data_IF_728214255073
#
_entry.id   IF_728214255073
#
_cell.length_a   1.000
_cell.length_b   1.000
_cell.length_c   1.000
_cell.angle_alpha   90.00
_cell.angle_beta   90.00
_cell.angle_gamma   90.00
#
_symmetry.space_group_name_H-M   'P 1'
#
loop_
_entity.id
_entity.type
_entity.pdbx_description
1 polymer ?
#
# COMPACT_ATOMS: atom_id res chain seq x y z
N UNK A 1 -16.45 -1.84 21.00
CA UNK A 1 -17.18 -2.06 19.41
C UNK A 1 -18.31 -2.68 19.56
N UNK A 2 -18.77 -2.37 18.24
CA UNK A 2 -20.47 -2.88 17.56
C UNK A 2 -20.09 -3.21 15.98
N UNK A 3 -20.94 -4.15 15.80
CA UNK A 3 -20.71 -4.51 14.35
C UNK A 3 -22.20 -4.15 13.59
N UNK A 4 -22.18 -3.68 12.54
CA UNK A 4 -23.41 -3.20 11.81
C UNK A 4 -22.95 -4.32 10.57
N UNK A 5 -23.73 -5.13 10.07
CA UNK A 5 -23.69 -6.11 9.07
C UNK A 5 -25.22 -6.20 8.36
N UNK A 6 -25.46 -6.35 6.89
CA UNK A 6 -26.70 -6.19 6.32
C UNK A 6 -26.98 -4.62 5.60
N UNK A 7 -27.87 -4.65 4.70
CA UNK A 7 -28.20 -3.91 3.66
C UNK A 7 -28.57 -2.53 4.46
N UNK A 8 -28.31 -1.66 4.58
CA UNK A 8 -28.49 -0.23 4.87
C UNK A 8 -29.83 1.12 3.66
N UNK A 9 -30.60 0.90 3.80
CA UNK A 9 -31.35 1.68 2.69
C UNK A 9 -31.66 3.19 3.14
N UNK A 10 -30.30 3.66 4.18
CA UNK A 10 -30.86 4.72 4.52
C UNK A 10 -30.52 4.62 6.56
N UNK A 11 -30.28 5.76 6.74
CA UNK A 11 -30.30 6.06 8.42
C UNK A 11 -29.04 5.11 8.71
N UNK A 12 -27.77 4.72 8.24
CA UNK A 12 -26.56 4.51 8.68
C UNK A 12 -25.99 4.89 10.11
N UNK A 13 -25.69 6.62 9.36
CA UNK A 13 -25.36 7.63 10.13
C UNK A 13 -26.74 7.44 11.32
N UNK A 14 -27.53 7.45 11.69
CA UNK A 14 -28.23 7.92 12.94
C UNK A 14 -28.08 6.27 13.82
N UNK A 15 -27.87 5.30 13.14
CA UNK A 15 -27.65 3.85 13.89
C UNK A 15 -25.79 4.45 14.54
N UNK A 16 -25.14 5.33 13.77
CA UNK A 16 -23.78 5.27 14.13
C UNK A 16 -23.67 6.12 15.26
N UNK A 17 -24.63 7.40 15.02
CA UNK A 17 -24.72 8.40 16.27
C UNK A 17 -25.41 8.02 17.63
N UNK A 18 -26.19 6.92 17.12
CA UNK A 18 -26.69 6.18 18.74
C UNK A 18 -25.38 5.49 19.31
N UNK A 19 -24.96 4.97 19.11
CA UNK A 19 -24.04 4.56 19.96
C UNK A 19 -22.39 5.16 20.04
N UNK A 20 -22.39 6.69 19.33
CA UNK A 20 -21.18 6.87 20.02
C UNK A 20 -20.85 7.57 21.53
N UNK A 21 -20.13 6.98 21.81
CA UNK A 21 -19.86 7.64 23.55
C UNK A 21 -18.79 8.61 23.01
N UNK A 22 -18.97 9.72 23.81
CA UNK A 22 -18.60 11.41 23.46
C UNK A 22 -17.49 11.73 23.78
N UNK A 23 -16.68 10.94 24.67
CA UNK A 23 -15.43 11.17 24.83
C UNK A 23 -14.29 10.16 24.38
N UNK A 24 -14.53 9.59 22.87
CA UNK A 24 -14.14 8.32 22.53
C UNK A 24 -13.84 8.68 21.53
N UNK A 25 -12.19 8.63 20.48
CA UNK A 25 -11.88 8.61 19.39
C UNK A 25 -12.74 7.84 18.53
N UNK A 26 -13.60 8.18 17.52
CA UNK A 26 -14.24 7.17 16.36
C UNK A 26 -13.27 6.71 15.40
N UNK A 27 -13.08 5.28 15.80
CA UNK A 27 -12.75 4.43 14.63
C UNK A 27 -13.72 4.17 13.82
N UNK A 28 -13.61 3.68 12.60
CA UNK A 28 -14.58 3.42 11.79
C UNK A 28 -13.77 2.60 10.73
N UNK A 29 -14.07 0.90 10.63
CA UNK A 29 -13.70 0.08 9.71
C UNK A 29 -14.46 -0.26 8.50
N UNK A 30 -14.74 0.42 7.42
CA UNK A 30 -15.83 0.65 6.22
C UNK A 30 -15.35 -0.89 5.40
N UNK A 31 -16.17 -1.62 5.44
CA UNK A 31 -15.82 -2.77 4.68
C UNK A 31 -16.73 -2.63 3.33
N UNK A 32 -15.58 -2.86 2.04
CA UNK A 32 -16.62 -2.83 0.71
C UNK A 32 -15.89 -1.48 0.14
N UNK A 33 -16.76 -0.84 -0.91
CA UNK A 33 -16.35 0.13 -1.70
C UNK A 33 -16.95 1.29 -0.87
N UNK A 34 -16.78 2.35 -0.94
CA UNK A 34 -17.65 3.48 -0.45
C UNK A 34 -18.64 4.07 -1.74
N UNK A 35 -19.48 3.65 -0.58
CA UNK A 35 -20.97 4.02 -1.15
C UNK A 35 -21.57 5.30 -0.78
N UNK A 36 -22.90 5.93 -1.59
CA UNK A 36 -23.58 7.02 -1.11
C UNK A 36 -23.80 6.87 0.30
N UNK A 37 -23.68 5.90 1.00
CA UNK A 37 -23.57 6.38 2.74
C UNK A 37 -22.19 6.73 3.31
N UNK A 38 -21.42 6.38 2.56
CA UNK A 38 -20.15 7.24 3.05
C UNK A 38 -20.81 9.31 2.67
N UNK A 39 -21.46 9.45 3.20
CA UNK A 39 -21.52 11.09 3.06
C UNK A 39 -20.58 11.67 4.35
N UNK A 40 -20.57 13.69 4.29
CA UNK A 40 -20.21 14.43 5.11
C UNK A 40 -20.61 14.47 6.34
N UNK A 41 -21.97 14.08 6.89
CA UNK A 41 -22.22 13.77 7.54
C UNK A 41 -21.66 12.36 8.62
N UNK A 42 -21.22 11.98 7.64
CA UNK A 42 -20.77 10.66 8.27
C UNK A 42 -19.09 10.82 8.93
N UNK A 43 -18.59 11.26 7.59
CA UNK A 43 -17.28 10.85 7.87
C UNK A 43 -16.36 12.61 8.50
N UNK A 44 -17.08 13.45 8.94
CA UNK A 44 -17.02 14.44 9.81
C UNK A 44 -16.88 14.28 10.75
N UNK A 45 -17.46 13.45 11.56
CA UNK A 45 -17.39 12.44 12.62
C UNK A 45 -16.34 11.94 12.77
N UNK A 46 -15.44 10.80 11.69
CA UNK A 46 -14.51 9.77 12.29
C UNK A 46 -13.24 10.78 12.42
N UNK A 47 -13.19 10.17 13.41
CA UNK A 47 -11.28 10.44 13.73
C UNK A 47 -10.65 9.30 12.77
N UNK A 48 -11.10 8.53 12.43
CA UNK A 48 -9.83 7.49 12.18
C UNK A 48 -11.30 6.63 11.38
N UNK A 49 -10.70 6.22 9.34
CA UNK A 49 -11.41 5.39 8.71
C UNK A 49 -10.25 4.28 8.14
N UNK A 50 -10.77 3.28 8.97
CA UNK A 50 -10.17 2.22 8.49
C UNK A 50 -10.84 1.39 7.10
N UNK A 51 -10.27 1.03 6.21
CA UNK A 51 -11.06 0.69 4.86
C UNK A 51 -9.93 -0.68 3.75
N UNK A 52 -10.54 -0.91 3.27
CA UNK A 52 -9.75 -2.10 2.76
C UNK A 52 -9.85 -2.14 0.90
N UNK A 53 -9.20 -1.16 0.34
CA UNK A 53 -9.05 -1.39 -1.48
C UNK A 53 -8.83 -2.11 -2.18
N UNK A 54 -8.64 -3.35 -1.56
CA UNK A 54 -8.33 -4.49 -2.85
C UNK A 54 -9.43 -5.15 -3.22
N UNK A 55 -10.65 -4.76 -2.58
CA UNK A 55 -11.87 -5.40 -3.10
C UNK A 55 -12.81 -4.40 -3.71
N UNK A 56 -12.54 -3.30 -4.26
CA UNK A 56 -12.88 -2.16 -4.94
C UNK A 56 -12.97 -2.61 -6.78
N UNK A 57 -13.87 -2.85 -6.77
CA UNK A 57 -14.53 -2.95 -8.21
C UNK A 57 -14.10 -1.39 -9.73
N UNK A 58 -14.12 -0.30 -8.68
CA UNK A 58 -13.52 0.98 -9.35
C UNK A 58 -12.95 1.69 -7.94
N UNK A 59 -11.51 1.45 -8.44
CA UNK A 59 -10.54 2.16 -7.15
C UNK A 59 -10.17 3.49 -7.64
N UNK A 60 -10.67 4.01 -8.43
CA UNK A 60 -10.48 5.18 -9.11
C UNK A 60 -11.40 6.31 -8.44
N UNK A 61 -12.97 5.91 -8.37
CA UNK A 61 -14.10 6.60 -7.95
C UNK A 61 -13.44 6.39 -6.52
N UNK A 62 -13.05 5.33 -5.72
CA UNK A 62 -13.12 5.08 -4.31
C UNK A 62 -12.21 5.94 -3.74
N UNK A 63 -10.60 6.15 -4.61
CA UNK A 63 -9.92 7.29 -4.04
C UNK A 63 -10.25 8.68 -4.02
N UNK A 64 -11.24 8.86 -5.48
CA UNK A 64 -11.38 10.33 -5.68
C UNK A 64 -12.76 10.97 -4.58
N UNK A 65 -13.91 9.83 -3.92
CA UNK A 65 -14.36 9.92 -3.01
C UNK A 65 -13.75 10.26 -1.68
N UNK A 66 -12.44 9.41 -1.89
CA UNK A 66 -11.42 9.51 -0.52
C UNK A 66 -10.98 11.15 -0.34
N UNK A 67 -10.56 11.33 -1.37
CA UNK A 67 -9.87 12.94 -1.70
C UNK A 67 -10.46 13.56 -1.09
N UNK A 68 -11.35 13.59 -1.79
CA UNK A 68 -13.07 14.62 -1.33
C UNK A 68 -13.32 14.72 0.24
N UNK A 69 -13.38 13.72 0.81
CA UNK A 69 -13.81 13.32 2.24
C UNK A 69 -12.70 14.25 2.91
N UNK A 70 -11.28 13.73 2.79
CA UNK A 70 -10.29 14.24 3.30
C UNK A 70 -9.78 15.88 3.22
N UNK A 71 -10.24 16.33 2.06
CA UNK A 71 -10.24 17.55 2.00
C UNK A 71 -11.61 18.54 2.73
N UNK A 72 -12.82 17.83 2.86
CA UNK A 72 -13.05 18.50 3.57
C UNK A 72 -13.40 18.84 4.75
N UNK A 73 -12.64 17.12 5.72
CA UNK A 73 -12.29 17.45 6.78
C UNK A 73 -10.86 17.95 7.04
N UNK A 74 -10.32 18.58 6.13
CA UNK A 74 -9.14 19.33 6.63
C UNK A 74 -7.98 18.49 6.78
N UNK A 75 -8.55 17.24 6.68
CA UNK A 75 -7.19 16.41 6.75
C UNK A 75 -7.38 15.79 8.19
N UNK A 76 -8.31 15.88 9.07
CA UNK A 76 -8.03 15.54 10.33
C UNK A 76 -8.90 14.13 10.96
N UNK A 77 -9.68 13.69 9.53
CA UNK A 77 -9.41 12.02 9.11
C UNK A 77 -8.57 11.26 9.00
N UNK A 78 -8.10 10.44 10.24
CA UNK A 78 -6.72 9.84 9.26
C UNK A 78 -7.29 8.80 8.98
N UNK A 79 -7.00 7.95 7.37
CA UNK A 79 -7.25 7.38 6.52
C UNK A 79 -6.59 6.45 6.61
N UNK A 80 -6.80 5.05 6.80
CA UNK A 80 -5.69 3.75 6.87
C UNK A 80 -6.29 2.86 5.91
N UNK A 81 -5.72 2.52 4.72
CA UNK A 81 -5.59 1.92 3.89
C UNK A 81 -5.29 0.12 4.29
N UNK A 82 -6.05 -0.47 4.20
CA UNK A 82 -5.24 -2.25 4.60
C UNK A 82 -4.29 -3.01 3.07
N UNK A 83 -4.68 -2.22 2.13
CA UNK A 83 -3.55 -2.33 1.16
C UNK A 83 -2.59 -2.19 1.37
N UNK A 84 -2.07 -0.60 2.16
CA UNK A 84 -1.57 -0.10 2.25
C UNK A 84 -0.73 -0.96 2.97
N UNK A 85 -1.30 -1.12 4.43
CA UNK A 85 -0.68 -1.81 5.09
C UNK A 85 -0.18 -3.15 5.49
N UNK A 86 -0.36 -4.12 3.71
CA UNK A 86 0.08 -5.29 3.30
C UNK A 86 1.28 -4.95 3.00
N UNK A 87 1.72 -3.76 2.48
CA UNK A 87 2.79 -3.55 2.30
C UNK A 87 3.95 -2.94 3.38
N UNK A 88 3.68 -3.10 4.59
CA UNK A 88 4.60 -2.00 5.88
C UNK A 88 5.73 -3.44 5.73
N UNK A 89 5.75 -4.15 6.01
CA UNK A 89 6.58 -4.78 6.30
C UNK A 89 7.71 -5.20 4.86
N UNK A 90 6.93 -5.33 3.69
CA UNK A 90 8.36 -4.84 2.52
C UNK A 90 8.67 -3.59 2.79
N UNK A 91 8.07 -2.64 2.36
CA UNK A 91 8.44 -1.27 2.75
C UNK A 91 9.75 -1.15 3.98
N UNK A 92 9.92 -1.69 5.06
CA UNK A 92 11.12 -2.13 6.04
C UNK A 92 11.86 -3.03 5.64
N UNK A 93 11.78 -4.12 4.55
CA UNK A 93 12.17 -5.14 3.97
C UNK A 93 13.21 -4.23 3.36
N UNK A 94 12.42 -3.59 2.32
CA UNK A 94 13.56 -2.82 1.34
C UNK A 94 14.09 -1.93 1.96
N UNK A 95 13.26 -0.92 2.68
CA UNK A 95 14.69 -0.03 3.20
C UNK A 95 15.90 -0.65 3.83
N UNK A 96 15.63 -1.76 4.56
CA UNK A 96 16.83 -2.38 5.12
C UNK A 96 17.79 -2.80 3.84
N UNK A 97 17.38 -3.39 2.99
CA UNK A 97 18.52 -3.80 1.94
C UNK A 97 19.38 -2.64 1.34
N UNK A 98 18.91 -1.82 1.14
CA UNK A 98 20.00 -0.33 1.44
C UNK A 98 20.62 0.69 2.09
N UNK A 99 20.73 -0.41 3.37
CA UNK A 99 21.21 -0.46 4.51
C UNK A 99 22.63 -0.98 4.14
N UNK A 100 22.99 -1.82 3.16
CA UNK A 100 24.03 -2.22 2.51
C UNK A 100 25.12 -1.37 1.61
N UNK A 101 26.34 -1.52 2.00
CA UNK A 101 27.37 -0.63 1.04
C UNK A 101 27.07 -1.25 -0.35
N UNK A 102 26.89 -2.21 -1.04
CA UNK A 102 26.68 -3.53 -1.91
C UNK A 102 25.35 -2.23 -2.54
N UNK A 103 24.33 -2.72 -2.03
CA UNK A 103 22.90 -1.84 -2.59
C UNK A 103 23.29 -0.03 -2.44
N UNK A 104 23.53 0.00 -1.76
CA UNK A 104 23.60 1.35 -1.72
C UNK A 104 24.37 1.80 -3.09
N UNK A 105 25.81 1.61 -3.42
CA UNK A 105 26.84 1.72 -4.44
C UNK A 105 25.74 1.43 -5.86
N UNK A 106 25.05 -0.01 -5.93
CA UNK A 106 24.33 -0.38 -7.10
C UNK A 106 23.13 0.72 -7.46
N UNK A 107 22.43 1.53 -6.35
CA UNK A 107 21.59 1.92 -6.76
C UNK A 107 21.23 3.21 -7.44
N UNK A 108 22.42 4.27 -8.04
CA UNK A 108 22.03 4.79 -9.10
C UNK A 108 22.44 4.32 -10.48
N UNK A 109 22.71 2.62 -10.65
CA UNK A 109 22.72 1.84 -11.64
C UNK A 109 21.26 1.08 -11.80
N UNK A 110 20.82 1.29 -10.86
CA UNK A 110 18.89 0.39 -10.86
C UNK A 110 18.66 0.12 -12.32
N UNK A 111 18.34 -0.59 -12.87
CA UNK A 111 17.64 -0.66 -14.11
C UNK A 111 16.33 -1.47 -14.43
N UNK A 112 16.12 -2.46 -13.20
CA UNK A 112 14.73 -3.52 -12.87
C UNK A 112 14.21 -3.18 -12.06
N UNK A 113 12.82 -3.73 -11.91
CA UNK A 113 12.16 -3.44 -10.68
C UNK A 113 10.95 -4.48 -11.14
N UNK A 114 10.81 -5.46 -10.33
CA UNK A 114 9.70 -6.57 -10.46
C UNK A 114 8.47 -6.76 -9.30
N UNK A 115 7.20 -6.40 -8.96
CA UNK A 115 7.03 -6.79 -8.30
C UNK A 115 5.85 -7.35 -8.55
N UNK A 116 5.98 -9.26 -7.67
CA UNK A 116 4.95 -9.90 -7.53
C UNK A 116 4.26 -10.24 -6.63
N UNK A 117 2.48 -9.93 -7.13
CA UNK A 117 1.17 -9.89 -5.84
C UNK A 117 0.24 -11.10 -6.44
N UNK A 118 -0.22 -10.96 -6.04
CA UNK A 118 -2.32 -11.26 -6.34
C UNK A 118 -2.76 -10.79 -7.03
N UNK A 119 -3.54 -10.72 -8.31
CA UNK A 119 -4.29 -9.67 -9.02
C UNK A 119 -5.56 -8.85 -8.10
N UNK A 120 -6.01 -9.78 -7.37
CA UNK A 120 -6.66 -9.01 -6.03
C UNK A 120 -6.06 -7.98 -5.30
N UNK A 121 -4.85 -8.13 -5.17
CA UNK A 121 -3.81 -7.16 -3.98
C UNK A 121 -3.24 -6.30 -5.54
N UNK A 122 -3.48 -5.94 -6.65
CA UNK A 122 -2.94 -4.93 -7.08
C UNK A 122 -2.78 -3.81 -6.80
N UNK A 123 -3.98 -3.25 -5.70
CA UNK A 123 -3.60 -2.08 -5.15
C UNK A 123 -2.39 -2.18 -4.23
N UNK A 124 -2.09 -2.65 -3.55
CA UNK A 124 -0.99 -3.34 -2.30
C UNK A 124 0.25 -2.84 -3.52
N UNK A 125 0.28 -3.69 -4.52
CA UNK A 125 1.48 -3.76 -5.07
C UNK A 125 2.00 -2.59 -5.95
N UNK A 126 0.75 -1.90 -6.61
CA UNK A 126 1.05 -0.44 -6.97
C UNK A 126 1.08 0.86 -5.92
N UNK A 127 0.97 0.49 -4.65
CA UNK A 127 1.40 1.74 -3.47
C UNK A 127 2.58 0.89 -3.21
N UNK A 128 2.87 0.18 -3.24
CA UNK A 128 4.43 -0.12 -2.67
C UNK A 128 5.51 0.07 -4.35
N UNK A 129 4.79 0.12 -5.01
CA UNK A 129 6.04 0.53 -6.42
C UNK A 129 5.43 2.27 -6.22
N UNK A 130 4.40 3.23 -6.00
CA UNK A 130 4.42 4.66 -5.55
C UNK A 130 5.40 5.00 -4.45
N UNK A 131 5.40 3.98 -3.57
CA UNK A 131 6.00 4.42 -2.56
C UNK A 131 8.07 4.44 -2.87
N UNK A 132 8.24 3.37 -3.82
CA UNK A 132 9.85 3.07 -4.40
C UNK A 132 9.83 4.68 -5.08
N UNK A 133 9.22 4.54 -6.45
CA UNK A 133 9.32 5.92 -6.71
C UNK A 133 9.46 7.30 -6.15
N UNK A 134 8.10 7.32 -5.20
CA UNK A 134 8.53 8.68 -4.16
C UNK A 134 9.98 8.76 -3.25
N UNK A 135 10.03 7.51 -2.61
CA UNK A 135 11.75 7.40 -2.17
C UNK A 135 12.72 7.49 -3.17
N UNK A 136 12.97 7.20 -4.34
CA UNK A 136 13.82 7.16 -5.08
C UNK A 136 14.09 8.58 -5.60
N UNK A 137 13.12 9.09 -5.79
CA UNK A 137 12.50 10.27 -6.62
C UNK A 137 12.74 10.19 -8.38
N UNK A 138 12.42 8.29 -8.81
CA UNK A 138 12.43 8.39 -10.26
C UNK A 138 11.12 9.16 -10.77
N UNK A 139 10.96 9.52 -11.91
CA UNK A 139 9.77 9.77 -12.36
C UNK A 139 9.22 8.93 -13.55
N UNK A 140 7.66 8.94 -13.42
CA UNK A 140 7.23 7.93 -14.54
C UNK A 140 7.55 8.94 -16.00
N UNK A 141 8.11 7.90 -17.27
CA UNK A 141 7.52 8.53 -18.39
C UNK A 141 6.79 8.14 -19.45
N UNK A 142 6.57 6.36 -19.15
CA UNK A 142 5.26 5.81 -19.44
C UNK A 142 4.84 4.94 -18.82
N UNK A 143 3.56 4.36 -18.52
CA UNK A 143 3.09 3.43 -18.12
C UNK A 143 1.92 2.25 -19.05
N UNK A 144 2.03 1.03 -18.91
CA UNK A 144 1.04 0.57 -19.19
C UNK A 144 0.49 -0.22 -18.23
N UNK A 145 -0.49 -1.49 -18.89
CA UNK A 145 -1.58 -2.15 -17.37
C UNK A 145 -0.34 -2.65 -16.36
N UNK A 146 0.51 -3.32 -16.75
CA UNK A 146 1.48 -4.27 -16.44
C UNK A 146 3.19 -3.45 -16.62
N UNK A 147 3.35 -3.01 -17.15
CA UNK A 147 4.94 -2.40 -17.17
C UNK A 147 4.65 -0.91 -17.02
N UNK A 148 5.96 -0.53 -16.54
CA UNK A 148 6.42 1.10 -16.08
C UNK A 148 7.45 1.02 -16.09
N UNK A 149 7.93 2.45 -17.63
CA UNK A 149 9.08 3.03 -17.67
C UNK A 149 9.57 4.18 -16.81
N UNK A 150 10.53 4.55 -16.19
CA UNK A 150 10.71 5.34 -15.04
C UNK A 150 12.19 5.89 -15.63
N UNK A 151 12.16 7.10 -15.22
CA UNK A 151 13.60 7.40 -15.68
C UNK A 151 14.14 7.65 -13.77
N UNK A 152 15.54 7.18 -13.84
CA UNK A 152 16.10 7.52 -12.37
C UNK A 152 16.49 8.93 -12.09
N UNK A 153 16.87 9.03 -11.10
CA UNK A 153 18.03 10.65 -10.78
C UNK A 153 19.36 10.60 -11.54
N UNK A 154 19.78 10.03 -12.15
CA UNK A 154 20.69 10.17 -12.88
C UNK A 154 20.10 9.91 -14.67
N UNK A 155 18.87 9.87 -14.88
CA UNK A 155 18.62 10.03 -16.28
C UNK A 155 19.00 8.09 -16.91
N UNK A 156 18.76 7.44 -15.96
CA UNK A 156 19.09 6.33 -16.55
C UNK A 156 17.64 5.96 -16.61
N UNK A 157 17.66 5.05 -17.84
CA UNK A 157 15.98 3.88 -17.80
C UNK A 157 15.85 2.91 -16.78
N UNK A 158 14.38 3.15 -16.09
CA UNK A 158 14.19 1.72 -15.32
C UNK A 158 12.88 0.88 -15.31
N UNK A 159 13.24 -0.12 -15.92
CA UNK A 159 12.21 -0.89 -16.37
C UNK A 159 11.29 -1.34 -15.24
N UNK A 160 10.38 -1.43 -14.86
CA UNK A 160 9.06 -1.71 -13.95
C UNK A 160 8.22 -3.22 -14.83
N UNK A 161 8.17 -4.18 -13.68
CA UNK A 161 7.31 -5.22 -14.24
C UNK A 161 6.54 -5.35 -13.01
N UNK A 162 4.92 -5.50 -13.42
CA UNK A 162 4.21 -5.86 -12.18
C UNK A 162 3.28 -7.53 -12.48
N UNK A 163 3.80 -8.38 -11.88
CA UNK A 163 3.64 -10.07 -11.85
C UNK A 163 2.99 -10.82 -11.12
N UNK A 164 1.10 -11.02 -11.56
CA UNK A 164 0.41 -11.49 -11.27
C UNK A 164 0.10 -12.68 -10.91
N UNK A 165 0.40 -13.27 -9.10
CA UNK A 165 0.61 -14.40 -8.76
C UNK A 165 -0.53 -14.97 -8.20
N UNK A 166 -1.72 -15.35 -8.73
CA UNK A 166 -3.03 -15.71 -7.54
C UNK A 166 -2.71 -17.12 -6.62
N UNK A 167 -1.77 -17.53 -6.97
CA UNK A 167 -1.65 -18.33 -5.84
C UNK A 167 -0.49 -18.31 -5.08
N UNK A 168 0.13 -17.26 -4.75
CA UNK A 168 1.15 -16.26 -3.76
C UNK A 168 0.63 -15.69 -2.58
N UNK A 169 1.41 -15.01 -1.58
CA UNK A 169 1.19 -14.70 -0.75
C UNK A 169 0.49 -12.81 -1.29
N UNK A 170 -0.28 -12.04 -0.28
CA UNK A 170 -0.89 -10.57 -1.30
C UNK A 170 0.32 -9.93 -1.81
N UNK A 171 1.33 -9.82 -1.58
CA UNK A 171 2.43 -9.31 -2.00
C UNK A 171 3.33 -10.67 -1.63
N UNK A 172 3.50 -11.06 -2.80
CA UNK A 172 4.93 -12.39 -3.03
C UNK A 172 6.46 -12.35 -2.83
N UNK A 173 6.50 -11.02 -3.87
CA UNK A 173 7.99 -10.44 -3.76
C UNK A 173 8.12 -9.04 -4.35
N UNK A 174 9.65 -8.30 -4.22
CA UNK A 174 10.12 -7.23 -5.00
C UNK A 174 11.73 -7.93 -5.13
N UNK A 175 11.50 -7.55 -6.23
CA UNK A 175 12.68 -7.61 -7.31
C UNK A 175 13.32 -6.40 -7.73
N UNK A 176 15.06 -6.43 -7.40
CA UNK A 176 15.44 -5.03 -7.66
C UNK A 176 17.03 -5.36 -8.49
N UNK A 177 17.04 -4.98 -9.99
CA UNK A 177 18.54 -5.64 -10.58
C UNK A 177 19.31 -4.66 -10.98
N UNK A 178 20.59 -4.79 -10.92
CA UNK A 178 21.25 -3.76 -11.79
C UNK A 178 22.83 -4.81 -12.08
N UNK A 179 23.69 -4.01 -13.12
CA UNK A 179 25.00 -5.19 -13.87
C UNK A 179 25.01 -6.09 -12.67
N UNK A 180 25.56 -5.56 -11.95
CA UNK A 180 26.29 -6.75 -10.76
C UNK A 180 25.50 -7.14 -9.26
N UNK A 181 24.26 -6.55 -9.29
CA UNK A 181 23.81 -6.79 -8.10
C UNK A 181 22.41 -7.08 -8.62
N UNK A 182 21.77 -7.80 -7.40
CA UNK A 182 20.05 -8.40 -7.43
C UNK A 182 19.94 -8.35 -6.08
N UNK A 183 19.03 -7.74 -5.40
CA UNK A 183 18.26 -7.42 -4.55
C UNK A 183 17.04 -8.26 -4.53
N UNK A 184 16.36 -9.42 -3.37
CA UNK A 184 14.71 -9.80 -3.20
C UNK A 184 14.45 -9.41 -1.84
N UNK A 185 13.06 -9.06 -2.16
CA UNK A 185 12.11 -9.50 -0.62
C UNK A 185 11.02 -10.21 -1.41
N UNK A 186 10.72 -12.09 -0.59
CA UNK A 186 9.99 -12.58 -1.12
C UNK A 186 8.88 -13.13 0.15
N UNK A 187 8.00 -13.87 -0.12
CA UNK A 187 7.21 -14.27 1.01
C UNK A 187 6.65 -15.29 0.13
N UNK A 188 6.52 -16.59 0.75
CA UNK A 188 5.58 -17.74 0.27
C UNK A 188 4.37 -17.72 1.11
N UNK A 189 3.20 -18.03 0.41
CA UNK A 189 1.85 -18.09 0.69
C UNK A 189 1.48 -18.16 1.99
N UNK A 190 1.07 -17.42 3.29
CA UNK A 190 0.68 -18.32 4.40
C UNK A 190 2.02 -18.41 5.18
N UNK A 191 2.93 -18.04 4.73
CA UNK A 191 3.99 -18.03 5.74
C UNK A 191 4.22 -16.53 6.74
N UNK A 192 4.50 -16.25 7.88
CA UNK A 192 4.72 -15.15 8.50
C UNK A 192 5.82 -14.50 8.28
N UNK A 193 6.43 -14.94 7.77
CA UNK A 193 7.78 -14.34 7.34
C UNK A 193 8.11 -13.89 6.05
N UNK A 194 8.92 -12.56 5.81
CA UNK A 194 9.66 -12.26 4.35
C UNK A 194 11.07 -13.13 4.61
N UNK A 195 11.44 -13.00 3.41
CA UNK A 195 12.58 -13.54 3.22
C UNK A 195 13.66 -12.74 2.44
N UNK A 196 14.86 -12.08 2.53
CA UNK A 196 15.48 -10.56 1.93
C UNK A 196 16.66 -11.87 1.37
N UNK A 197 17.02 -11.30 0.32
CA UNK A 197 18.53 -11.25 -0.34
C UNK A 197 19.42 -10.26 -0.56
N UNK A 198 20.47 -10.54 -1.07
CA UNK A 198 21.18 -9.59 -1.50
C UNK A 198 22.39 -10.70 -2.32
N UNK A 199 22.48 -10.15 -3.59
CA UNK A 199 23.66 -10.63 -4.60
C UNK A 199 24.05 -10.20 -5.38
N UNK A 200 25.26 -9.83 -4.79
CA UNK A 200 26.66 -9.16 -5.70
C UNK A 200 28.06 -10.10 -6.04
N UNK A 201 28.65 -9.81 -6.95
CA UNK A 201 29.87 -10.21 -7.28
C UNK A 201 30.44 -11.29 -6.23
N UNK A 202 31.15 -10.63 -4.89
CA UNK A 202 31.30 -11.27 -4.04
C UNK A 202 30.72 -11.27 -2.64
N UNK A 203 29.38 -10.74 -2.71
CA UNK A 203 28.60 -10.62 -1.76
C UNK A 203 27.27 -11.04 -1.81
N UNK A 204 26.72 -12.01 -0.70
CA UNK A 204 25.58 -12.61 -0.85
C UNK A 204 25.31 -12.44 1.03
N UNK A 205 24.04 -11.96 1.14
CA UNK A 205 23.63 -11.92 2.20
C UNK A 205 22.10 -12.41 2.32
N UNK A 206 21.33 -13.15 3.38
CA UNK A 206 20.48 -13.13 3.41
C UNK A 206 19.77 -13.33 4.89
N UNK A 207 18.62 -12.59 4.90
CA UNK A 207 18.05 -12.00 6.69
C UNK A 207 16.15 -12.87 6.08
N UNK A 208 15.80 -12.45 7.44
CA UNK A 208 14.23 -13.22 8.10
C UNK A 208 13.83 -11.91 8.48
N UNK A 209 12.29 -11.51 8.11
CA UNK A 209 12.04 -10.46 8.50
C UNK A 209 10.30 -11.31 8.96
N UNK A 210 9.64 -10.01 9.93
CA UNK A 210 8.30 -10.48 10.05
C UNK A 210 7.35 -9.90 8.57
N UNK A 211 6.59 -10.86 8.40
CA UNK A 211 5.07 -10.49 7.53
C UNK A 211 4.35 -9.90 8.08
N UNK A 212 3.28 -9.11 7.03
CA UNK A 212 2.14 -8.89 7.40
C UNK A 212 1.00 -9.75 7.73
N UNK A 213 0.31 -9.45 8.20
CA UNK A 213 -1.28 -10.79 8.29
C UNK A 213 -1.93 -10.86 6.47
N UNK A 214 -2.01 -11.76 6.11
CA UNK A 214 -2.84 -11.69 5.20
C UNK A 214 -4.36 -11.27 4.86
N UNK A 215 -5.31 -11.68 6.04
CA UNK A 215 -6.80 -11.26 6.39
C UNK A 215 -6.74 -9.89 6.73
N UNK A 216 -7.91 -9.09 6.58
CA UNK A 216 -8.09 -7.82 7.21
C UNK A 216 -8.55 -7.69 8.58
N UNK A 217 -8.76 -8.57 9.22
CA UNK A 217 -8.99 -8.77 10.66
C UNK A 217 -7.44 -8.04 11.49
N UNK A 218 -6.68 -9.04 11.20
CA UNK A 218 -5.16 -8.91 11.86
C UNK A 218 -4.66 -7.61 11.61
N UNK A 219 -5.00 -7.38 10.03
CA UNK A 219 -4.29 -5.91 9.64
C UNK A 219 -5.04 -4.78 10.12
N UNK A 220 -6.31 -5.05 10.76
CA UNK A 220 -7.14 -3.88 11.56
C UNK A 220 -6.43 -3.66 13.12
N UNK A 221 -6.07 -5.12 13.23
CA UNK A 221 -5.30 -5.05 14.20
C UNK A 221 -4.25 -4.51 14.51
N UNK A 222 -3.32 -4.71 13.52
CA UNK A 222 -2.12 -3.92 13.64
C UNK A 222 -1.87 -2.75 13.62
N UNK A 223 -3.22 -1.86 12.61
CA UNK A 223 -3.20 -0.61 12.45
C UNK A 223 -3.78 -0.07 14.03
N UNK A 224 -4.44 -0.75 14.80
CA UNK A 224 -5.29 -0.10 15.76
C UNK A 224 -3.68 -0.14 16.89
N UNK A 225 -2.87 -1.05 16.75
CA UNK A 225 -1.80 -1.04 17.82
C UNK A 225 -0.66 -0.07 17.80
N UNK A 226 -0.82 0.29 16.75
CA UNK A 226 0.52 1.07 15.72
C UNK A 226 -0.27 2.72 16.52
N UNK A 227 -1.37 3.49 16.31
CA UNK A 227 -2.08 4.54 16.48
C UNK A 227 -1.24 5.45 15.85
N UNK A 228 -0.64 5.04 14.69
CA UNK A 228 -0.38 6.57 14.04
C UNK A 228 -1.27 7.32 13.00
N UNK A 229 -0.46 8.43 12.43
CA UNK A 229 -1.40 9.25 11.54
C UNK A 229 -1.05 8.82 9.93
N UNK A 230 -0.22 8.26 9.77
CA UNK A 230 -0.63 7.46 8.22
C UNK A 230 0.39 8.44 7.32
N UNK A 231 1.22 9.34 7.71
CA UNK A 231 1.86 10.44 7.07
C UNK A 231 2.67 10.14 5.62
N UNK A 232 3.04 9.17 5.65
CA UNK A 232 3.96 8.17 4.66
C UNK A 232 2.60 8.47 3.43
N UNK A 233 1.75 7.19 3.92
CA UNK A 233 0.68 6.86 2.85
C UNK A 233 0.30 8.12 1.92
N UNK A 234 0.05 9.56 3.04
CA UNK A 234 -0.19 10.39 2.88
C UNK A 234 0.59 11.59 1.51
N UNK A 235 1.64 10.94 1.08
CA UNK A 235 2.69 11.41 1.01
C UNK A 235 3.37 10.56 -0.66
N UNK A 236 3.05 9.35 -0.30
CA UNK A 236 2.94 8.27 -1.75
C UNK A 236 1.98 8.58 -2.27
N UNK A 237 0.57 9.19 -2.15
CA UNK A 237 -1.00 9.06 -2.59
C UNK A 237 -0.86 9.75 -4.13
N UNK A 238 -0.55 11.05 -4.17
CA UNK A 238 -0.56 11.60 -5.35
C UNK A 238 -0.07 10.47 -6.67
N UNK A 239 1.41 9.85 -5.95
CA UNK A 239 1.94 9.28 -7.25
C UNK A 239 1.47 7.71 -7.26
N UNK A 240 0.70 7.17 -6.42
CA UNK A 240 -0.05 6.08 -6.67
C UNK A 240 -1.46 6.49 -7.44
N UNK A 241 -1.92 7.70 -7.61
CA UNK A 241 -2.89 7.92 -8.25
C UNK A 241 -2.57 7.67 -9.42
N UNK A 242 -1.86 8.51 -10.00
CA UNK A 242 -1.05 8.90 -10.93
C UNK A 242 -0.56 7.38 -11.41
N UNK A 243 -0.31 6.27 -11.33
CA UNK A 243 0.00 4.80 -11.38
C UNK A 243 -1.11 4.23 -11.96
N UNK A 244 -2.06 4.49 -10.68
CA UNK A 244 -3.32 3.95 -10.92
C UNK A 244 -4.47 4.64 -12.31
N UNK A 245 -4.27 5.74 -12.44
CA UNK A 245 -4.82 6.23 -13.82
C UNK A 245 -4.08 5.81 -15.19
N UNK A 246 -2.95 5.61 -15.30
CA UNK A 246 -2.36 5.14 -16.46
C UNK A 246 -2.38 3.52 -16.55
N UNK A 247 -3.32 2.44 -15.87
CA UNK A 247 -3.27 1.15 -15.70
C UNK A 247 -4.46 1.13 -16.55
N UNK A 248 -5.23 1.87 -17.16
CA UNK A 248 -6.23 1.01 -18.29
C UNK A 248 -5.96 0.54 -20.02
#
# INVERSE_FOLDING_TARGET
>A
SFLLHGRSLGRLRNTVFAHLNSDLPLVFWWQGEFSELFEERLYRLLDRLIFDSSDWADPKAGFRRLLMARSDTKGRMVTQDLSWTRSYFYRLAVARLFDDPMADKAFPEIEGVRVMAQSKHRIAALLLLAWIITRSGWSIQSQESDRVILESREGGEVIVELIWIDGGAPISGLEISAPNFKARVSREAGNSHLCQSICAENHSIDFSGPADFDDSAGLVASQLSRGGKNSLFLNVLPQFVELLEGGD
#
